data_IF_539489039342
#
_entry.id   IF_539489039342
#
_cell.length_a   1.000
_cell.length_b   1.000
_cell.length_c   1.000
_cell.angle_alpha   90.00
_cell.angle_beta   90.00
_cell.angle_gamma   90.00
#
_symmetry.space_group_name_H-M   'P 1'
#
loop_
_entity.id
_entity.type
_entity.pdbx_description
1 polymer ?
#
# COMPACT_ATOMS: atom_id res chain seq x y z
N UNK A 1 -22.34 4.95 0.86
CA UNK A 1 -21.98 5.74 2.14
C UNK A 1 -20.21 5.89 1.38
N UNK A 2 -19.35 6.64 2.39
CA UNK A 2 -18.42 7.13 2.64
C UNK A 2 -17.23 6.32 2.13
N UNK A 3 -17.70 5.27 2.77
CA UNK A 3 -17.00 3.83 3.24
C UNK A 3 -16.48 3.21 1.41
N UNK A 4 -17.66 3.27 1.04
CA UNK A 4 -17.82 2.71 -0.39
C UNK A 4 -17.01 3.33 -1.89
N UNK A 5 -16.07 4.56 -1.06
CA UNK A 5 -15.37 5.11 -2.14
C UNK A 5 -13.41 4.97 -2.27
N UNK A 6 -13.08 3.51 -1.23
CA UNK A 6 -11.89 3.47 -1.07
C UNK A 6 -11.76 2.18 -1.41
N UNK A 7 -11.51 2.19 -2.99
CA UNK A 7 -10.54 0.79 -3.66
C UNK A 7 -9.49 0.50 -3.67
N UNK A 8 -9.55 -0.74 -3.39
CA UNK A 8 -7.54 -1.38 -3.66
C UNK A 8 -7.91 -2.15 -4.29
N UNK A 9 -6.64 -1.85 -5.30
CA UNK A 9 -6.44 -2.29 -6.82
C UNK A 9 -5.10 -2.98 -6.88
N UNK A 10 -5.04 -4.56 -6.95
CA UNK A 10 -4.24 -4.98 -7.28
C UNK A 10 -3.94 -6.20 -8.26
N UNK A 11 -2.72 -5.85 -9.05
CA UNK A 11 -2.69 -6.26 -10.44
C UNK A 11 -2.38 -8.12 -10.06
N UNK A 12 -1.65 -8.70 -11.41
CA UNK A 12 -1.76 -10.10 -11.07
C UNK A 12 -0.26 -10.46 -10.79
N UNK A 13 -0.06 -11.52 -10.04
CA UNK A 13 0.90 -12.42 -9.50
C UNK A 13 1.85 -11.55 -8.47
N UNK A 14 0.82 -10.80 -7.44
CA UNK A 14 1.47 -10.37 -6.44
C UNK A 14 1.74 -11.15 -5.28
N UNK A 15 2.68 -11.54 -4.91
CA UNK A 15 3.20 -12.25 -3.64
C UNK A 15 2.68 -11.57 -1.88
N UNK A 16 1.98 -11.71 -1.07
CA UNK A 16 2.22 -11.35 0.57
C UNK A 16 2.18 -12.06 0.95
N UNK A 17 3.26 -11.61 1.99
CA UNK A 17 3.72 -12.29 3.18
C UNK A 17 2.60 -12.21 4.44
N UNK A 18 3.01 -12.36 5.19
CA UNK A 18 1.60 -12.65 6.39
C UNK A 18 1.60 -11.29 6.38
N UNK A 19 0.53 -10.34 7.15
CA UNK A 19 0.05 -9.45 7.94
C UNK A 19 0.34 -8.24 6.86
N UNK A 20 0.27 -8.75 6.13
CA UNK A 20 -0.04 -7.58 4.97
C UNK A 20 -1.04 -6.87 5.16
N UNK A 21 -1.14 -5.25 5.44
CA UNK A 21 -2.09 -4.14 6.30
C UNK A 21 -2.52 -2.97 4.61
N UNK A 22 -3.01 -3.25 4.24
CA UNK A 22 -3.73 -1.94 3.18
C UNK A 22 -5.07 -1.24 3.60
N UNK A 23 -4.81 0.03 4.04
CA UNK A 23 -5.61 0.51 4.62
C UNK A 23 -5.97 1.83 4.13
N UNK A 24 -6.61 1.78 3.01
CA UNK A 24 -7.51 3.43 2.56
C UNK A 24 -8.13 3.93 3.35
N UNK A 25 -8.73 3.58 4.40
CA UNK A 25 -9.86 4.40 4.98
C UNK A 25 -8.97 5.66 5.74
N UNK A 26 -9.25 6.88 5.74
CA UNK A 26 -8.23 7.67 6.62
C UNK A 26 -9.30 8.64 7.50
N UNK A 27 -9.10 9.29 8.32
CA UNK A 27 -9.49 10.44 9.45
C UNK A 27 -8.39 12.05 9.07
N UNK A 28 -9.85 12.70 9.22
CA UNK A 28 -9.45 14.36 9.00
C UNK A 28 -8.36 14.20 10.88
N UNK A 29 -7.57 15.41 10.28
CA UNK A 29 -6.29 15.27 11.37
C UNK A 29 -7.07 15.91 12.58
N UNK A 30 -7.66 16.96 12.67
CA UNK A 30 -8.45 17.88 13.68
C UNK A 30 -9.55 16.83 14.49
N UNK A 31 -9.12 16.22 15.97
CA UNK A 31 -9.96 15.50 16.25
C UNK A 31 -11.90 16.86 16.17
N UNK A 32 -12.25 17.56 16.29
CA UNK A 32 -13.45 18.06 15.80
C UNK A 32 -13.94 18.02 14.73
N UNK A 33 -13.45 17.36 13.64
CA UNK A 33 -13.77 16.78 12.02
C UNK A 33 -14.05 15.27 12.30
N UNK A 34 -14.18 14.43 13.19
CA UNK A 34 -13.85 13.31 13.19
C UNK A 34 -15.19 12.78 13.91
N UNK A 35 -16.26 13.86 14.20
CA UNK A 35 -17.03 13.43 14.65
C UNK A 35 -18.55 12.81 13.83
N UNK A 36 -19.24 12.47 14.64
CA UNK A 36 -20.37 11.48 13.62
C UNK A 36 -21.29 12.38 13.13
N UNK A 37 -21.86 12.89 12.10
CA UNK A 37 -22.44 13.89 11.43
C UNK A 37 -24.16 13.26 11.11
N UNK A 38 -25.08 14.06 11.20
CA UNK A 38 -26.12 14.05 10.30
C UNK A 38 -26.83 14.88 9.03
N UNK A 39 -26.59 13.78 8.02
CA UNK A 39 -26.81 14.14 6.88
C UNK A 39 -28.25 14.71 6.97
N UNK A 40 -28.41 15.57 5.74
CA UNK A 40 -30.22 16.46 5.46
C UNK A 40 -31.27 15.48 5.52
N UNK A 41 -31.13 14.43 5.46
CA UNK A 41 -31.83 12.90 5.25
C UNK A 41 -32.16 12.59 6.83
N UNK A 42 -31.93 12.89 7.85
CA UNK A 42 -31.24 12.33 8.78
C UNK A 42 -30.61 11.15 9.40
N UNK A 43 -30.10 10.66 8.06
CA UNK A 43 -28.89 9.23 8.14
C UNK A 43 -27.39 9.84 9.49
N UNK A 44 -27.08 9.12 10.31
CA UNK A 44 -25.73 9.37 10.52
C UNK A 44 -24.49 8.67 9.56
N UNK A 45 -23.62 9.70 9.41
CA UNK A 45 -22.17 9.68 8.99
C UNK A 45 -20.88 10.00 9.89
N UNK A 46 -19.85 9.84 9.25
CA UNK A 46 -18.88 10.05 10.31
C UNK A 46 -17.87 11.33 9.21
N UNK A 47 -16.90 11.29 9.09
CA UNK A 47 -15.94 12.24 8.37
C UNK A 47 -14.58 11.27 8.30
N UNK A 48 -14.47 9.67 8.01
CA UNK A 48 -14.15 9.27 7.13
C UNK A 48 -14.12 9.37 5.95
N UNK A 49 -12.80 9.08 5.57
CA UNK A 49 -12.83 9.03 3.96
C UNK A 49 -11.36 8.11 3.47
N UNK A 50 -11.82 7.98 2.47
CA UNK A 50 -10.29 6.91 1.89
C UNK A 50 -9.67 7.80 0.67
N UNK A 51 -8.55 7.04 0.34
CA UNK A 51 -8.10 7.34 -0.91
C UNK A 51 -7.70 5.88 -1.47
N UNK A 52 -7.61 5.50 -3.04
CA UNK A 52 -7.32 4.53 -3.28
C UNK A 52 -6.19 3.82 -2.88
N UNK A 53 -5.90 2.81 -3.03
CA UNK A 53 -4.21 2.09 -3.34
C UNK A 53 -4.13 1.47 -4.27
N UNK A 54 -3.33 1.78 -5.04
CA UNK A 54 -3.23 0.74 -6.70
C UNK A 54 -1.19 0.15 -6.04
N UNK A 55 -1.70 -1.34 -6.46
CA UNK A 55 -0.43 -2.14 -6.56
C UNK A 55 -0.03 -2.78 -7.60
N UNK A 56 0.78 -2.72 -8.60
CA UNK A 56 1.10 -3.06 -9.59
C UNK A 56 1.47 -4.40 -9.91
N UNK A 57 1.36 -5.20 -10.78
CA UNK A 57 1.59 -6.43 -11.09
C UNK A 57 3.17 -7.05 -10.43
N UNK A 58 3.16 -7.88 -10.20
CA UNK A 58 4.58 -8.76 -9.84
C UNK A 58 5.27 -8.26 -9.00
N UNK A 59 4.71 -7.79 -7.90
CA UNK A 59 4.99 -7.20 -6.55
C UNK A 59 5.15 -8.31 -5.32
N UNK A 60 6.72 -7.88 -4.95
CA UNK A 60 6.37 -9.15 -3.70
C UNK A 60 6.54 -8.01 -2.29
N UNK A 61 5.52 -8.49 -1.48
CA UNK A 61 5.38 -7.84 0.18
C UNK A 61 6.20 -8.88 1.17
N UNK A 62 6.85 -8.22 1.86
CA UNK A 62 7.25 -8.94 3.16
C UNK A 62 6.58 -9.33 3.91
N UNK A 63 6.44 -9.98 5.28
CA UNK A 63 5.66 -9.80 6.38
C UNK A 63 5.64 -8.81 7.42
N UNK A 64 4.05 -8.22 8.02
CA UNK A 64 4.06 -6.91 8.73
C UNK A 64 4.58 -5.74 7.72
N UNK A 65 4.01 -5.71 6.49
CA UNK A 65 3.79 -4.38 5.73
C UNK A 65 2.69 -3.72 5.59
N UNK A 66 2.55 -2.42 6.03
CA UNK A 66 1.85 -1.71 5.99
C UNK A 66 1.58 -0.70 4.93
N UNK A 67 0.52 -0.47 4.11
CA UNK A 67 0.07 0.61 2.97
C UNK A 67 -1.19 1.53 3.51
N UNK A 68 -0.74 2.53 3.43
CA UNK A 68 -1.83 3.46 3.40
C UNK A 68 -2.05 3.85 2.22
N UNK A 69 -3.57 4.83 2.70
CA UNK A 69 -4.23 5.30 1.57
C UNK A 69 -3.86 6.36 0.18
N UNK A 70 -3.85 6.45 -0.69
CA UNK A 70 -3.36 7.39 -1.06
C UNK A 70 -2.15 6.85 -2.13
N UNK A 71 -1.62 5.57 -2.05
CA UNK A 71 -0.15 5.35 -2.46
C UNK A 71 -0.59 3.62 -3.82
N UNK A 72 0.32 4.86 -4.62
CA UNK A 72 0.81 3.67 -5.91
C UNK A 72 2.26 2.68 -5.73
N UNK A 73 1.91 1.49 -5.82
CA UNK A 73 3.27 1.06 -5.69
C UNK A 73 3.20 0.39 -7.25
N UNK A 74 4.33 1.20 -7.89
CA UNK A 74 4.65 0.39 -9.60
C UNK A 74 4.94 -0.82 -9.17
N UNK A 75 4.25 -1.39 -10.96
CA UNK A 75 4.59 -3.29 -10.86
C UNK A 75 6.40 -3.15 -11.08
N UNK A 76 6.13 -4.77 -10.48
CA UNK A 76 7.74 -5.42 -10.05
C UNK A 76 8.65 -5.11 -9.01
N UNK A 77 7.61 -4.35 -7.82
CA UNK A 77 8.19 -3.74 -6.84
C UNK A 77 8.78 -4.96 -6.08
N UNK A 78 9.59 -5.02 -4.67
CA UNK A 78 9.66 -5.42 -3.49
C UNK A 78 9.89 -4.64 -2.98
N UNK A 79 8.81 -5.05 -1.53
CA UNK A 79 8.66 -4.00 0.07
C UNK A 79 9.25 -4.92 0.89
N UNK A 80 10.21 -4.24 1.80
CA UNK A 80 10.74 -5.18 2.65
C UNK A 80 9.80 -5.26 4.10
N UNK A 81 10.05 -6.59 4.64
CA UNK A 81 9.31 -6.86 5.92
C UNK A 81 9.30 -5.81 7.04
N UNK A 82 8.43 -5.39 7.58
CA UNK A 82 8.05 -3.99 8.47
C UNK A 82 8.03 -3.03 8.02
N UNK A 83 7.92 -2.67 6.87
CA UNK A 83 7.97 -1.50 6.29
C UNK A 83 6.65 -0.80 5.94
N UNK A 84 6.11 0.48 6.49
CA UNK A 84 5.03 1.50 6.00
C UNK A 84 5.39 2.03 4.79
N UNK A 85 4.22 1.94 4.04
CA UNK A 85 4.64 2.60 2.87
C UNK A 85 3.61 4.03 2.73
N UNK A 86 3.94 4.80 2.60
CA UNK A 86 3.61 6.29 2.79
C UNK A 86 3.51 7.41 1.34
N UNK A 87 4.62 6.84 1.09
CA UNK A 87 4.78 7.27 -0.39
C UNK A 87 4.44 6.49 -1.85
N UNK A 88 4.21 7.12 -3.00
CA UNK A 88 4.49 6.21 -4.25
C UNK A 88 5.63 5.60 -4.07
N UNK A 89 5.48 4.14 -5.01
CA UNK A 89 7.15 3.78 -5.15
C UNK A 89 6.97 3.33 -6.66
N UNK A 90 7.99 4.13 -7.35
CA UNK A 90 8.49 3.74 -8.72
C UNK A 90 8.49 2.02 -9.23
N UNK A 91 8.21 2.20 -10.49
CA UNK A 91 8.43 0.52 -10.77
C UNK A 91 10.06 -0.33 -10.55
N UNK A 92 9.80 -1.25 -10.36
CA UNK A 92 10.96 -2.31 -10.47
C UNK A 92 11.88 -1.60 -9.28
N UNK A 93 11.13 -1.72 -8.28
CA UNK A 93 12.50 -0.68 -7.05
C UNK A 93 12.01 -1.52 -5.55
N UNK A 94 12.98 -1.71 -4.85
CA UNK A 94 13.08 -2.24 -3.71
C UNK A 94 13.08 -0.91 -2.86
N UNK A 95 12.12 -0.87 -1.67
CA UNK A 95 11.84 -0.04 -1.06
C UNK A 95 11.43 -1.01 0.92
N UNK A 96 12.07 -0.24 1.66
CA UNK A 96 12.12 -0.28 2.66
C UNK A 96 12.29 0.24 3.93
N UNK A 97 11.45 0.25 5.15
CA UNK A 97 11.36 1.53 6.17
C UNK A 97 10.43 1.97 6.68
N UNK A 98 10.58 2.44 7.43
CA UNK A 98 8.95 3.25 8.27
C UNK A 98 9.66 4.72 8.65
N UNK A 99 9.44 5.61 7.21
CA UNK A 99 8.71 5.15 5.93
C UNK A 99 9.51 4.34 5.72
N UNK A 100 8.61 3.79 4.66
CA UNK A 100 9.35 3.02 3.42
C UNK A 100 10.12 3.68 2.42
N UNK A 101 11.57 4.03 2.07
CA UNK A 101 12.44 4.36 1.14
C UNK A 101 12.70 3.20 -0.22
N UNK A 102 12.70 4.54 -1.35
CA UNK A 102 13.31 3.10 -2.09
C UNK A 102 14.68 3.08 -1.98
N UNK A 103 15.15 1.74 -2.04
CA UNK A 103 16.71 2.01 -1.75
C UNK A 103 17.67 1.39 -3.10
N UNK A 104 16.97 0.99 -4.06
CA UNK A 104 17.65 0.56 -5.04
C UNK A 104 16.75 0.14 -6.45
N UNK A 105 17.33 -0.19 -7.60
CA UNK A 105 16.03 -0.51 -8.69
C UNK A 105 16.61 -2.13 -8.52
N UNK A 106 15.64 -2.67 -8.87
CA UNK A 106 15.87 -4.37 -9.42
C UNK A 106 16.11 -4.27 -11.06
N UNK A 107 17.43 -4.73 -11.58
CA UNK A 107 18.12 -4.60 -12.88
C UNK A 107 17.95 -6.24 -12.96
N UNK A 108 18.44 -6.88 -14.28
CA UNK A 108 17.98 -8.00 -14.98
C UNK A 108 19.44 -8.76 -14.85
N UNK A 109 20.46 -8.44 -14.21
CA UNK A 109 21.25 -8.75 -13.13
C UNK A 109 20.62 -9.57 -11.68
N UNK A 110 19.74 -9.07 -11.37
CA UNK A 110 19.09 -10.32 -10.62
C UNK A 110 19.21 -12.05 -10.98
N UNK A 111 18.47 -11.99 -11.94
CA UNK A 111 18.61 -13.47 -12.44
C UNK A 111 19.66 -14.22 -12.10
N UNK A 112 20.99 -13.53 -12.24
CA UNK A 112 21.94 -14.33 -11.77
C UNK A 112 22.03 -15.41 -10.44
N UNK A 113 21.42 -14.75 -9.37
CA UNK A 113 21.05 -15.20 -8.03
C UNK A 113 20.19 -16.17 -8.16
N UNK A 114 19.46 -16.63 -9.17
CA UNK A 114 18.68 -18.01 -9.11
C UNK A 114 20.04 -18.76 -9.63
N UNK A 115 20.35 -18.50 -10.13
CA UNK A 115 21.58 -20.12 -10.82
C UNK A 115 22.24 -20.34 -9.77
N UNK A 116 22.81 -19.72 -8.42
CA UNK A 116 23.44 -19.63 -7.68
C UNK A 116 22.54 -20.49 -7.00
N UNK A 117 21.49 -20.24 -6.44
CA UNK A 117 20.38 -20.98 -6.05
C UNK A 117 20.19 -22.92 -6.30
N UNK A 118 20.27 -22.31 -7.56
CA UNK A 118 19.70 -23.91 -8.69
C UNK A 118 20.91 -24.69 -8.51
N UNK A 119 21.88 -24.41 -7.75
CA UNK A 119 22.84 -25.85 -7.99
C UNK A 119 22.60 -26.55 -6.49
#
# INVERSE_FOLDING_TARGET
>A
TVRDSCPVTIGDDVLFGPKVSLLPPMHPLRWQDRYVRQAPDGSAYDCEYGKPIVIGSNCWFGGNVTVIGGVTIGEGCVIGAGSVVTRDIPPHTVAVGNPARPIREITDQEASALQYYAQ
#
